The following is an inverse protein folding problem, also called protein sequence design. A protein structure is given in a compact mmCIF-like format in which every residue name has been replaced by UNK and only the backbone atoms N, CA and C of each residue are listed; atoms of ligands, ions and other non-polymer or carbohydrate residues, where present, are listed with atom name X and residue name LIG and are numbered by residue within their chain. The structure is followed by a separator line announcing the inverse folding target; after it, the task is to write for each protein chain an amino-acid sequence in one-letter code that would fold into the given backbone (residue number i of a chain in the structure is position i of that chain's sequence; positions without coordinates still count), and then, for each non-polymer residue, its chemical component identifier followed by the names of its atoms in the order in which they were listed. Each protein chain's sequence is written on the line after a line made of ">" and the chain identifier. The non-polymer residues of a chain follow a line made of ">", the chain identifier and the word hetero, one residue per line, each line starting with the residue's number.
data_IF_878713212711
#
_entry.id   IF_878713212711
#
_cell.length_a   1.000
_cell.length_b   1.000
_cell.length_c   1.000
_cell.angle_alpha   90.00
_cell.angle_beta   90.00
_cell.angle_gamma   90.00
#
_symmetry.space_group_name_H-M   'P 1'
#
loop_
_entity.id
_entity.type
_entity.pdbx_description
1 polymer ?
#
# COMPACT_ATOMS: atom_id res chain seq x y z
N UNK A 1 12.65 12.14 14.80
CA UNK A 1 11.73 11.96 13.73
C UNK A 1 10.77 10.76 14.12
N UNK A 2 9.70 10.89 14.53
CA UNK A 2 9.11 9.21 15.20
C UNK A 2 9.40 8.89 13.57
N UNK A 3 10.01 7.28 13.60
CA UNK A 3 9.73 6.79 12.30
C UNK A 3 8.19 6.33 12.28
N UNK A 4 8.05 5.66 11.08
CA UNK A 4 6.46 5.38 10.74
C UNK A 4 5.91 4.08 11.36
N UNK A 5 4.84 3.89 12.19
CA UNK A 5 5.10 2.78 13.14
C UNK A 5 4.24 1.63 12.25
N UNK A 6 4.52 1.16 12.04
CA UNK A 6 4.44 -0.45 10.90
C UNK A 6 3.80 -1.25 11.63
N UNK A 7 2.56 -2.34 11.77
CA UNK A 7 2.07 -2.01 9.76
C UNK A 7 1.58 -1.41 9.47
N UNK A 8 1.17 -1.28 8.49
CA UNK A 8 -0.19 0.10 7.74
C UNK A 8 -0.57 -0.87 7.22
N UNK A 9 -1.76 -0.70 7.85
CA UNK A 9 -3.40 -1.33 7.20
C UNK A 9 -3.99 -0.06 6.12
N UNK A 10 -4.21 -1.00 4.81
CA UNK A 10 -5.17 -0.36 4.23
C UNK A 10 -6.43 -1.10 3.72
N UNK A 11 -7.19 -0.39 3.06
CA UNK A 11 -8.91 -0.81 3.60
C UNK A 11 -8.65 -0.27 1.88
N UNK A 12 -9.66 -1.35 0.63
CA UNK A 12 -10.15 -1.07 -0.26
C UNK A 12 -11.27 -0.56 0.29
N UNK A 13 -11.55 0.80 -0.54
CA UNK A 13 -12.66 1.64 -0.71
C UNK A 13 -14.31 1.31 -1.39
N UNK A 14 -13.71 0.19 -2.70
CA UNK A 14 -14.77 -0.27 -3.49
C UNK A 14 -15.36 -1.83 -2.89
N UNK A 15 -14.71 -2.32 -1.97
CA UNK A 15 -14.99 -3.80 -1.68
C UNK A 15 -14.21 -4.34 -0.16
N UNK A 16 -13.80 -3.51 0.58
CA UNK A 16 -13.54 -3.55 1.98
C UNK A 16 -12.19 -4.57 2.17
N UNK A 17 -11.89 -4.85 1.10
CA UNK A 17 -10.44 -5.82 1.06
C UNK A 17 -8.91 -5.07 1.79
N UNK A 18 -8.84 -5.88 3.01
CA UNK A 18 -7.35 -5.35 3.29
C UNK A 18 -6.04 -5.45 2.82
N UNK A 19 -5.38 -4.97 2.92
CA UNK A 19 -3.77 -4.83 2.31
C UNK A 19 -3.04 -3.99 4.09
N UNK A 20 -1.80 -4.99 4.05
CA UNK A 20 -0.96 -4.67 5.24
C UNK A 20 0.03 -4.27 4.79
N UNK A 21 1.04 -3.50 5.13
CA UNK A 21 2.40 -2.87 4.30
C UNK A 21 3.20 -3.26 5.56
N UNK A 22 4.38 -4.09 5.81
CA UNK A 22 4.96 -4.20 6.56
C UNK A 22 6.50 -3.71 6.29
N UNK A 23 7.24 -3.41 7.44
CA UNK A 23 8.59 -2.47 7.62
C UNK A 23 9.76 -3.45 6.44
N UNK A 24 9.20 -5.18 6.10
CA UNK A 24 10.56 -5.47 5.56
C UNK A 24 10.36 -5.64 4.32
N UNK A 25 8.41 -5.97 3.83
CA UNK A 25 8.43 -5.37 2.43
C UNK A 25 8.91 -4.07 2.16
N UNK A 26 8.77 -2.75 2.75
CA UNK A 26 9.17 -1.40 2.92
C UNK A 26 10.79 -1.31 2.25
N UNK A 27 11.39 -2.58 3.04
CA UNK A 27 12.78 -2.15 3.54
C UNK A 27 13.37 -3.05 2.03
N UNK A 28 12.71 -3.73 1.45
CA UNK A 28 12.83 -4.60 0.17
C UNK A 28 13.17 -3.68 -1.01
N UNK A 29 11.87 -2.38 -0.71
CA UNK A 29 11.87 -1.54 -2.66
C UNK A 29 12.76 -0.30 -1.75
N UNK A 30 12.81 -0.03 -0.73
CA UNK A 30 13.22 1.55 -0.38
C UNK A 30 14.36 1.30 0.54
N UNK A 31 15.06 2.33 0.31
CA UNK A 31 16.44 1.94 0.88
C UNK A 31 15.97 3.00 2.99
N UNK A 32 15.50 3.56 2.70
CA UNK A 32 14.58 4.07 3.93
C UNK A 32 13.16 3.67 3.73
N UNK A 33 12.85 2.53 4.54
CA UNK A 33 11.95 2.05 4.77
C UNK A 33 11.11 3.05 5.00
N UNK A 34 11.37 3.90 6.62
CA UNK A 34 10.50 4.70 7.36
C UNK A 34 10.09 5.66 6.68
N UNK A 35 10.28 5.86 5.17
CA UNK A 35 9.47 7.19 4.52
C UNK A 35 8.06 6.41 3.70
N UNK A 36 7.32 7.63 3.74
CA UNK A 36 6.06 7.40 3.50
C UNK A 36 5.55 6.85 2.11
N UNK A 37 6.76 7.08 1.30
CA UNK A 37 7.16 6.70 0.13
C UNK A 37 7.06 5.66 0.30
N UNK A 38 8.26 4.75 0.66
CA UNK A 38 8.32 3.39 1.06
C UNK A 38 6.76 2.48 0.75
N UNK A 39 5.88 2.81 1.86
CA UNK A 39 4.69 2.57 2.15
C UNK A 39 3.91 2.49 0.63
N UNK A 40 3.86 3.35 0.15
CA UNK A 40 3.09 3.74 -1.11
C UNK A 40 3.74 3.14 -2.24
N UNK A 41 4.70 2.68 -2.28
CA UNK A 41 5.63 1.96 -3.41
C UNK A 41 5.09 0.75 -3.51
N UNK A 42 5.35 -0.01 -1.99
CA UNK A 42 5.02 -1.34 -1.38
C UNK A 42 3.95 -1.62 -1.68
N UNK A 43 2.58 -0.50 -1.83
CA UNK A 43 1.51 -1.18 -2.01
C UNK A 43 1.29 -0.97 -3.38
N UNK A 44 1.87 -0.60 -4.24
CA UNK A 44 1.46 0.00 -5.79
C UNK A 44 2.36 -1.04 -6.45
N UNK A 45 3.77 -1.25 -5.96
CA UNK A 45 4.85 -2.21 -6.93
C UNK A 45 4.40 -3.65 -6.21
N UNK A 46 4.36 -4.06 -5.46
CA UNK A 46 4.36 -5.66 -4.51
C UNK A 46 2.97 -5.49 -4.43
N UNK A 47 2.01 -5.08 -4.21
CA UNK A 47 0.62 -5.56 -3.66
C UNK A 47 -0.60 -5.19 -5.38
N UNK A 48 0.20 -4.51 -6.34
CA UNK A 48 -0.85 -3.59 -7.26
C UNK A 48 -1.56 -2.77 -6.89
N UNK A 49 -1.79 -2.43 -5.89
CA UNK A 49 -2.62 -1.60 -5.15
C UNK A 49 -2.95 -0.19 -5.66
N UNK A 50 -4.01 0.64 -6.00
CA UNK A 50 -4.10 1.90 -6.79
C UNK A 50 -4.24 3.23 -5.48
N UNK A 51 -3.39 4.12 -5.25
CA UNK A 51 -3.93 5.56 -4.49
C UNK A 51 -4.25 6.64 -5.15
N UNK A 52 -5.95 6.76 -4.88
CA UNK A 52 -6.41 7.98 -5.78
C UNK A 52 -6.80 9.24 -5.10
N UNK A 53 -6.92 10.16 -5.32
CA UNK A 53 -7.53 11.08 -4.69
C UNK A 53 -9.02 10.68 -3.35
N UNK A 54 -9.80 10.04 -4.17
CA UNK A 54 -10.58 9.54 -3.99
C UNK A 54 -10.85 8.26 -2.88
N UNK A 55 -9.49 7.99 -2.24
CA UNK A 55 -8.77 6.53 -1.42
C UNK A 55 -8.52 5.30 -1.91
N UNK A 56 -8.41 4.07 -1.63
CA UNK A 56 -7.27 3.50 -1.66
C UNK A 56 -8.35 1.84 -2.73
N UNK A 57 -7.64 2.05 -3.73
CA UNK A 57 -8.68 0.28 -4.52
C UNK A 57 -7.95 -0.88 -4.52
N UNK A 58 -8.19 -1.93 -4.63
CA UNK A 58 -7.07 -3.44 -4.29
C UNK A 58 -7.21 -4.08 -5.74
N UNK A 59 -6.11 -4.24 -6.55
CA UNK A 59 -6.42 -4.78 -8.03
C UNK A 59 -7.54 -5.28 -7.96
N UNK A 60 -7.82 -6.38 -7.39
CA UNK A 60 -9.06 -7.37 -8.13
C UNK A 60 -10.36 -6.49 -8.38
N UNK A 61 -10.77 -5.38 -7.37
CA UNK A 61 -11.95 -4.07 -7.69
C UNK A 61 -11.36 -3.17 -9.10
N UNK A 62 -10.14 -3.08 -9.44
CA UNK A 62 -9.69 -2.63 -10.92
C UNK A 62 -10.07 -3.52 -12.06
N UNK A 63 -9.39 -4.47 -11.77
CA UNK A 63 -9.76 -5.56 -12.92
C UNK A 63 -11.15 -5.87 -13.21
N UNK A 64 -12.21 -5.98 -12.59
CA UNK A 64 -13.24 -5.41 -12.95
C UNK A 64 -13.71 -4.94 -14.18
N UNK A 65 -12.95 -4.72 -14.83
CA UNK A 65 -13.35 -3.99 -16.47
C UNK A 65 -12.70 -4.83 -17.50
N UNK A 66 -12.75 -6.20 -17.92
CA UNK A 66 -13.11 -6.69 -19.09
C UNK A 66 -14.13 -7.01 -19.47
#
# INVERSE_FOLDING_TARGET
>A
MPGLTYPFVFECESCGTEATVTRTEARNLYPNPDALTAVDEVLQQEKGWTKAPSGVYCPGCTEARD
#
